data_IF_175060011869
#
_entry.id   IF_175060011869
#
_cell.length_a   1.000
_cell.length_b   1.000
_cell.length_c   1.000
_cell.angle_alpha   90.00
_cell.angle_beta   90.00
_cell.angle_gamma   90.00
#
_symmetry.space_group_name_H-M   'P 1'
#
loop_
_entity.id
_entity.type
_entity.pdbx_description
1 polymer ?
#
# COMPACT_ATOMS: atom_id res chain seq x y z
N UNK A 1 -2.53 -16.18 19.48
CA UNK A 1 -1.32 -17.46 18.52
C UNK A 1 -0.32 -15.87 18.03
N UNK A 2 0.47 -16.06 17.67
CA UNK A 2 1.52 -15.24 17.39
C UNK A 2 1.64 -15.49 15.90
N UNK A 3 1.27 -13.94 14.95
CA UNK A 3 1.03 -13.98 13.48
C UNK A 3 2.30 -14.80 12.96
N UNK A 4 3.68 -14.90 13.39
CA UNK A 4 4.26 -15.72 13.12
C UNK A 4 4.27 -16.71 12.67
N UNK A 5 3.44 -17.92 13.67
CA UNK A 5 2.77 -19.42 13.58
C UNK A 5 2.01 -19.46 12.70
N UNK A 6 0.96 -18.52 12.44
CA UNK A 6 0.07 -18.22 11.53
C UNK A 6 0.61 -18.56 10.21
N UNK A 7 1.91 -17.70 9.96
CA UNK A 7 2.16 -17.60 8.48
C UNK A 7 2.76 -18.73 8.13
N UNK A 8 4.02 -19.42 9.28
CA UNK A 8 4.16 -20.51 9.11
C UNK A 8 3.51 -21.73 8.94
N UNK A 9 2.31 -21.75 9.29
CA UNK A 9 1.00 -22.80 8.75
C UNK A 9 0.39 -22.43 7.66
N UNK A 10 0.16 -21.29 7.35
CA UNK A 10 -0.08 -21.07 5.49
C UNK A 10 0.87 -21.30 4.74
N UNK A 11 1.99 -20.99 4.66
CA UNK A 11 2.98 -21.12 4.20
C UNK A 11 3.46 -23.20 3.94
N UNK A 12 3.09 -23.71 5.21
CA UNK A 12 2.79 -25.45 4.94
C UNK A 12 2.39 -25.99 4.31
N UNK A 13 1.42 -25.17 4.17
CA UNK A 13 0.05 -25.56 3.09
C UNK A 13 0.13 -25.49 1.95
N UNK A 14 0.28 -24.13 1.58
CA UNK A 14 1.01 -23.90 0.24
C UNK A 14 1.64 -25.29 -0.67
N UNK A 15 3.04 -25.10 0.24
CA UNK A 15 4.31 -26.27 -0.18
C UNK A 15 3.73 -27.93 -0.06
N UNK A 16 2.61 -28.33 0.50
CA UNK A 16 2.07 -29.16 0.64
C UNK A 16 1.01 -29.60 -0.65
N UNK A 17 0.22 -28.65 -1.07
CA UNK A 17 -0.61 -28.74 -2.28
C UNK A 17 0.18 -28.42 -3.42
N UNK A 18 1.55 -28.85 -3.51
CA UNK A 18 2.21 -29.20 -5.15
C UNK A 18 1.74 -27.86 -6.19
N UNK A 19 1.63 -26.76 -5.69
CA UNK A 19 1.72 -25.79 -6.44
C UNK A 19 2.58 -24.89 -6.29
N UNK A 20 3.10 -24.27 -7.22
CA UNK A 20 4.98 -23.69 -7.17
C UNK A 20 4.73 -22.41 -5.84
N UNK A 21 5.35 -22.65 -5.18
CA UNK A 21 5.41 -22.04 -4.01
C UNK A 21 5.87 -20.49 -4.21
N UNK A 22 6.54 -20.12 -5.72
CA UNK A 22 7.36 -19.06 -5.72
C UNK A 22 6.06 -18.09 -6.30
N UNK A 23 5.41 -18.17 -6.62
CA UNK A 23 4.21 -17.53 -7.42
C UNK A 23 3.53 -16.38 -5.83
N UNK A 24 2.97 -17.50 -5.58
CA UNK A 24 2.27 -17.02 -3.78
C UNK A 24 3.64 -16.34 -2.70
N UNK A 25 4.89 -16.53 -3.08
CA UNK A 25 5.72 -15.45 -2.36
C UNK A 25 5.75 -14.72 -3.00
N UNK A 26 5.93 -14.45 -4.27
CA UNK A 26 6.25 -13.41 -5.11
C UNK A 26 4.66 -12.10 -4.94
N UNK A 27 3.85 -12.67 -5.06
CA UNK A 27 2.54 -11.62 -4.74
C UNK A 27 2.83 -11.31 -3.07
N UNK A 28 3.09 -12.30 -2.06
CA UNK A 28 3.03 -11.71 -0.85
C UNK A 28 4.06 -10.74 -1.04
N UNK A 29 5.31 -10.70 -1.28
CA UNK A 29 6.24 -9.85 -1.61
C UNK A 29 5.95 -8.38 -2.00
N UNK A 30 5.00 -8.49 -3.27
CA UNK A 30 4.50 -7.29 -4.23
C UNK A 30 3.83 -6.70 -3.24
N UNK A 31 2.96 -7.63 -1.88
CA UNK A 31 1.80 -6.74 -1.43
C UNK A 31 2.59 -5.96 -0.38
N UNK A 32 3.42 -6.15 0.23
CA UNK A 32 4.37 -5.67 1.26
C UNK A 32 4.34 -4.75 0.66
N UNK A 33 5.49 -4.27 -0.15
CA UNK A 33 6.28 -3.70 -0.80
C UNK A 33 5.19 -2.45 -1.44
N UNK A 34 3.94 -2.61 -1.76
CA UNK A 34 3.15 -2.16 -2.28
C UNK A 34 2.29 -1.15 -1.35
N UNK A 35 2.32 -1.89 -0.28
CA UNK A 35 1.52 -1.01 1.35
C UNK A 35 2.79 -0.16 2.03
N UNK A 36 4.32 -0.99 1.73
CA UNK A 36 4.96 -0.02 2.14
C UNK A 36 4.94 1.37 1.73
N UNK A 37 5.23 1.43 0.41
CA UNK A 37 4.74 2.74 -0.77
C UNK A 37 3.75 3.62 -0.45
N UNK A 38 2.53 3.09 -0.24
CA UNK A 38 1.57 3.70 0.09
C UNK A 38 1.39 4.35 1.48
N UNK A 39 2.42 4.14 2.19
CA UNK A 39 2.38 4.57 3.84
C UNK A 39 3.46 5.86 3.54
N UNK A 40 4.96 5.56 2.31
CA UNK A 40 5.61 6.60 2.18
C UNK A 40 5.21 7.74 1.12
N UNK A 41 3.82 7.75 0.47
CA UNK A 41 3.65 8.40 -0.27
C UNK A 41 3.41 9.85 0.80
N UNK A 42 4.46 10.79 0.22
CA UNK A 42 4.09 11.84 1.04
C UNK A 42 2.59 12.49 0.54
N UNK A 43 1.74 12.64 1.93
CA UNK A 43 1.01 13.66 2.06
C UNK A 43 1.44 15.23 1.44
N UNK A 44 0.63 15.50 0.81
CA UNK A 44 1.35 16.48 -0.17
C UNK A 44 0.64 18.05 0.71
N UNK A 45 0.80 18.22 2.15
CA UNK A 45 0.05 18.90 2.51
C UNK A 45 0.43 20.45 2.14
N UNK A 46 -0.45 21.16 1.43
CA UNK A 46 -0.56 22.00 0.34
C UNK A 46 0.62 23.05 1.29
N UNK A 47 1.67 23.11 0.83
CA UNK A 47 2.22 24.65 1.28
C UNK A 47 1.43 25.65 1.79
N UNK A 48 2.40 26.71 1.92
CA UNK A 48 1.71 28.40 2.27
C UNK A 48 1.65 28.89 1.42
N UNK A 49 2.24 28.14 -0.15
CA UNK A 49 1.99 29.31 -1.19
C UNK A 49 1.12 27.99 -2.20
N UNK A 50 0.68 27.32 -1.48
CA UNK A 50 -0.32 26.26 -2.65
C UNK A 50 -1.62 26.83 -2.79
N UNK A 51 -1.89 27.19 -3.94
CA UNK A 51 -3.08 27.63 -4.67
C UNK A 51 -4.06 27.09 -3.89
N UNK A 52 -5.28 27.81 -2.65
CA UNK A 52 -5.93 27.91 -2.11
C UNK A 52 -7.20 27.88 -2.94
N UNK A 53 -8.00 26.78 -3.59
CA UNK A 53 -8.99 26.24 -4.48
C UNK A 53 -10.04 27.21 -4.36
N UNK A 54 -10.35 27.62 -3.10
CA UNK A 54 -11.32 28.80 -3.55
C UNK A 54 -10.88 30.07 -3.72
N UNK A 55 -9.46 30.58 -3.74
CA UNK A 55 -8.84 31.70 -4.42
C UNK A 55 -8.74 31.72 -6.10
N UNK A 56 -9.52 30.62 -6.22
CA UNK A 56 -9.55 30.45 -7.93
C UNK A 56 -11.04 30.75 -8.39
N UNK A 57 -11.78 30.90 -7.37
CA UNK A 57 -13.34 30.87 -7.77
C UNK A 57 -13.45 32.36 -7.80
N UNK A 58 -12.49 33.38 -7.16
CA UNK A 58 -12.31 34.39 -6.71
C UNK A 58 -13.13 35.50 -8.08
N UNK A 59 -12.45 35.15 -9.14
CA UNK A 59 -12.16 36.07 -10.15
C UNK A 59 -13.49 36.13 -11.30
N UNK A 60 -14.26 35.15 -10.81
CA UNK A 60 -15.52 34.76 -11.86
C UNK A 60 -17.07 35.55 -11.35
N UNK A 61 -16.93 36.82 -10.80
CA UNK A 61 -18.09 37.30 -10.34
C UNK A 61 -17.90 38.90 -10.87
N UNK A 62 -17.59 39.16 -12.12
CA UNK A 62 -17.76 40.54 -12.37
C UNK A 62 -18.51 40.13 -13.83
#
# INVERSE_FOLDING_TARGET
MAAREQLLAALRVILTEGQDPRAVIAHAIEDVERETAKRQAPQEAPGPYAPNAWSMYAGRVQ
#
